data_IF_769346306708
#
_entry.id   IF_769346306708
#
_cell.length_a   1.000
_cell.length_b   1.000
_cell.length_c   1.000
_cell.angle_alpha   90.00
_cell.angle_beta   90.00
_cell.angle_gamma   90.00
#
_symmetry.space_group_name_H-M   'P 1'
#
loop_
_entity.id
_entity.type
_entity.pdbx_description
1 polymer ?
#
# COMPACT_ATOMS: atom_id res chain seq x y z
N UNK A 1 59.22 24.66 0.40
CA UNK A 1 58.16 24.70 0.93
C UNK A 1 57.73 23.04 1.09
N UNK A 2 57.23 22.77 2.74
CA UNK A 2 56.92 21.42 3.17
C UNK A 2 55.65 20.76 2.52
N UNK A 3 55.63 19.43 1.95
CA UNK A 3 54.76 18.81 1.02
C UNK A 3 53.67 18.26 2.48
N UNK A 4 52.25 18.66 1.91
CA UNK A 4 51.36 18.09 3.20
C UNK A 4 51.22 17.26 2.68
N UNK A 5 51.06 15.76 3.85
CA UNK A 5 50.49 14.65 3.13
C UNK A 5 48.96 14.68 2.94
N UNK A 6 48.69 13.92 1.46
CA UNK A 6 47.32 13.35 1.41
C UNK A 6 46.73 12.82 2.60
N UNK A 7 45.42 13.39 3.39
CA UNK A 7 44.96 12.77 4.65
C UNK A 7 44.24 11.18 3.53
N UNK A 8 44.79 10.19 3.97
CA UNK A 8 43.86 8.88 3.45
C UNK A 8 42.43 8.80 4.36
N UNK A 9 41.60 9.25 3.35
CA UNK A 9 39.89 9.14 4.49
C UNK A 9 40.01 7.95 4.30
N UNK A 10 39.55 7.17 5.67
CA UNK A 10 39.10 5.47 5.81
C UNK A 10 37.99 5.13 4.54
N UNK A 11 38.18 4.06 4.12
CA UNK A 11 37.06 3.48 2.72
C UNK A 11 36.33 3.36 3.94
N UNK A 12 34.69 3.64 3.80
CA UNK A 12 33.61 3.26 4.40
C UNK A 12 33.40 1.50 3.89
N UNK A 13 33.65 0.83 4.72
CA UNK A 13 33.34 -0.30 4.74
C UNK A 13 31.52 -0.56 4.99
N UNK A 14 30.94 -1.12 3.98
CA UNK A 14 29.53 -1.28 4.40
C UNK A 14 29.15 -2.70 5.03
N UNK A 15 28.77 -2.77 5.88
CA UNK A 15 28.33 -3.56 6.93
C UNK A 15 27.67 -5.01 5.89
N UNK A 16 27.76 -6.03 6.32
CA UNK A 16 27.15 -7.10 5.78
C UNK A 16 25.29 -6.77 5.73
N UNK A 17 25.09 -7.69 4.41
CA UNK A 17 23.79 -7.27 4.07
C UNK A 17 22.66 -8.50 4.57
N UNK A 18 21.92 -8.16 5.51
CA UNK A 18 21.26 -9.19 5.91
C UNK A 18 19.79 -9.06 5.13
N UNK A 19 19.40 -9.97 4.16
CA UNK A 19 17.89 -10.16 3.30
C UNK A 19 16.63 -10.48 3.92
N UNK A 20 17.02 -11.08 5.27
CA UNK A 20 15.86 -11.42 5.96
C UNK A 20 14.55 -10.92 5.62
N UNK A 21 14.67 -9.56 6.35
CA UNK A 21 13.15 -8.93 6.40
C UNK A 21 12.82 -8.15 5.37
N UNK A 22 13.53 -8.16 4.31
CA UNK A 22 13.48 -7.46 3.20
C UNK A 22 12.28 -8.56 2.27
N UNK A 23 12.88 -9.94 2.31
CA UNK A 23 12.35 -11.52 1.56
C UNK A 23 11.00 -11.35 2.59
N UNK A 24 10.89 -11.24 3.70
CA UNK A 24 9.60 -11.48 4.47
C UNK A 24 8.65 -9.79 4.26
N UNK A 25 9.28 -9.00 4.12
CA UNK A 25 8.53 -7.87 3.61
C UNK A 25 7.81 -7.80 1.67
N UNK A 26 8.91 -8.51 1.23
CA UNK A 26 8.58 -9.27 -0.25
C UNK A 26 6.63 -10.08 -0.01
N UNK A 27 7.12 -11.18 0.56
CA UNK A 27 6.12 -11.90 0.57
C UNK A 27 4.72 -11.10 1.70
N UNK A 28 4.44 -10.61 2.79
CA UNK A 28 3.77 -9.69 2.76
C UNK A 28 2.92 -9.53 2.01
N UNK A 29 3.76 -8.24 0.96
CA UNK A 29 3.21 -7.17 -0.07
C UNK A 29 2.53 -8.64 -1.00
N UNK A 30 2.78 -9.67 -1.33
CA UNK A 30 2.21 -10.18 -1.97
C UNK A 30 1.01 -10.57 -1.52
N UNK A 31 0.58 -11.15 -0.44
CA UNK A 31 -0.48 -11.05 0.13
C UNK A 31 -1.69 -9.51 0.00
N UNK A 32 -0.81 -8.60 0.28
CA UNK A 32 -1.30 -7.62 -0.30
C UNK A 32 -2.17 -7.54 -1.79
N UNK A 33 -0.59 -7.75 -2.37
CA UNK A 33 -1.40 -7.99 -3.56
C UNK A 33 -3.15 -8.39 -4.02
N UNK A 34 -2.72 -10.09 -3.44
CA UNK A 34 -3.71 -10.54 -3.57
C UNK A 34 -5.37 -10.59 -2.93
N UNK A 35 -4.71 -9.45 -2.00
CA UNK A 35 -6.42 -8.75 -1.62
C UNK A 35 -7.35 -7.55 -2.45
N UNK A 36 -5.94 -7.17 -2.66
CA UNK A 36 -6.34 -5.40 -4.03
C UNK A 36 -6.62 -6.31 -5.34
N UNK A 37 -6.50 -7.25 -5.56
CA UNK A 37 -6.99 -8.03 -6.70
C UNK A 37 -8.38 -8.22 -6.40
N UNK A 38 -8.74 -8.83 -5.60
CA UNK A 38 -10.47 -9.24 -4.78
C UNK A 38 -11.03 -8.10 -4.92
N UNK A 39 -10.14 -6.53 -4.37
CA UNK A 39 -10.96 -5.51 -4.44
C UNK A 39 -11.34 -4.96 -5.97
N UNK A 40 -10.15 -5.22 -6.76
CA UNK A 40 -10.07 -4.60 -8.12
C UNK A 40 -10.96 -5.36 -9.22
N UNK A 41 -11.13 -6.62 -9.08
CA UNK A 41 -12.04 -7.67 -9.38
C UNK A 41 -13.48 -7.48 -9.35
N UNK A 42 -13.69 -7.01 -7.92
CA UNK A 42 -15.00 -6.53 -7.89
C UNK A 42 -15.85 -5.40 -8.09
N UNK A 43 -14.65 -4.26 -8.44
CA UNK A 43 -15.13 -3.05 -8.85
C UNK A 43 -15.24 -3.31 -10.20
N UNK A 44 -14.72 -3.81 -11.05
CA UNK A 44 -14.29 -3.96 -12.84
C UNK A 44 -16.08 -5.11 -13.29
N UNK A 45 -15.68 -6.31 -12.55
CA UNK A 45 -17.04 -7.18 -12.94
C UNK A 45 -18.40 -6.77 -12.18
N UNK A 46 -18.37 -5.66 -11.44
CA UNK A 46 -19.92 -5.57 -10.86
C UNK A 46 -20.02 -3.92 -11.01
N UNK A 47 -20.60 -3.58 -11.87
CA UNK A 47 -21.68 -1.80 -12.38
C UNK A 47 -21.96 -1.02 -10.86
N UNK A 48 -22.83 -2.17 -10.58
CA UNK A 48 -23.68 -2.23 -9.54
C UNK A 48 -22.56 -1.88 -8.21
N UNK A 49 -22.17 -2.21 -7.88
CA UNK A 49 -20.82 -2.47 -6.92
C UNK A 49 -20.26 -1.15 -6.98
N UNK A 50 -19.85 -0.99 -8.09
CA UNK A 50 -19.02 -0.06 -8.30
C UNK A 50 -19.43 1.57 -8.68
N UNK A 51 -21.38 1.61 -8.49
CA UNK A 51 -22.28 2.30 -8.29
C UNK A 51 -22.04 2.74 -7.26
N UNK A 52 -22.18 2.10 -6.14
CA UNK A 52 -22.86 2.11 -4.39
C UNK A 52 -21.14 2.86 -4.13
N UNK A 53 -20.37 2.43 -4.37
CA UNK A 53 -18.95 2.93 -3.78
C UNK A 53 -18.77 4.50 -4.33
N UNK A 54 -19.33 4.19 -5.53
CA UNK A 54 -18.61 5.74 -6.26
C UNK A 54 -19.83 6.60 -5.66
N UNK A 55 -20.92 6.19 -5.29
CA UNK A 55 -22.21 7.26 -4.60
C UNK A 55 -22.04 7.24 -3.26
N UNK A 56 -21.68 6.55 -2.52
CA UNK A 56 -20.81 6.42 -1.18
C UNK A 56 -20.23 7.40 -0.77
N UNK A 57 -19.18 7.53 -1.41
CA UNK A 57 -17.69 8.67 -1.72
C UNK A 57 -18.42 9.62 -2.40
N UNK A 58 -18.74 9.92 -3.02
CA UNK A 58 -19.89 11.33 -3.64
C UNK A 58 -20.48 11.70 -2.55
N UNK A 59 -20.87 11.76 -1.43
CA UNK A 59 -22.04 11.70 -0.32
C UNK A 59 -20.50 11.93 0.99
N UNK A 60 -19.66 11.77 0.36
CA UNK A 60 -18.63 11.69 1.99
C UNK A 60 -18.40 10.97 2.50
N UNK A 61 -19.26 9.44 2.85
CA UNK A 61 -19.89 8.56 3.67
C UNK A 61 -18.76 7.70 3.61
N UNK A 62 -17.60 8.16 4.17
CA UNK A 62 -16.49 7.44 4.57
C UNK A 62 -16.97 6.17 5.10
N UNK A 63 -17.82 5.87 6.58
CA UNK A 63 -17.94 4.77 6.76
C UNK A 63 -18.85 3.38 5.55
N UNK A 64 -19.61 3.90 5.07
CA UNK A 64 -20.17 2.72 3.98
C UNK A 64 -19.33 2.43 3.04
N UNK A 65 -18.10 3.57 2.54
CA UNK A 65 -17.14 3.03 1.43
C UNK A 65 -16.23 2.23 2.30
N UNK A 66 -15.93 2.02 3.13
CA UNK A 66 -14.86 1.26 4.14
C UNK A 66 -15.34 0.16 4.11
N UNK A 67 -17.10 0.13 4.60
CA UNK A 67 -17.54 -1.22 4.98
C UNK A 67 -18.01 -1.81 3.44
N UNK A 68 -18.03 -1.39 2.26
CA UNK A 68 -18.23 -1.95 0.89
C UNK A 68 -16.70 -2.51 0.55
N UNK A 69 -15.94 -1.73 1.00
CA UNK A 69 -14.37 -2.36 0.43
C UNK A 69 -14.16 -3.82 1.38
N UNK A 70 -14.50 -3.52 2.23
CA UNK A 70 -14.49 -4.86 2.83
C UNK A 70 -14.88 -5.85 3.02
N UNK A 71 -16.62 -5.34 2.01
CA UNK A 71 -17.39 -6.93 2.32
C UNK A 71 -16.65 -7.32 1.04
N UNK A 72 -15.56 -7.08 0.10
CA UNK A 72 -15.10 -7.96 -1.41
C UNK A 72 -14.37 -9.12 -0.60
N UNK A 73 -14.02 -9.16 0.88
CA UNK A 73 -13.16 -10.27 1.53
C UNK A 73 -11.92 -10.53 1.67
N UNK A 74 -11.54 -9.02 1.58
CA UNK A 74 -10.12 -8.80 2.10
C UNK A 74 -9.78 -9.38 3.49
N UNK A 75 -8.71 -9.26 3.93
CA UNK A 75 -8.34 -9.94 4.99
C UNK A 75 -7.21 -8.45 5.61
N UNK A 76 -6.70 -8.01 5.48
CA UNK A 76 -5.89 -6.66 4.81
C UNK A 76 -6.50 -5.56 5.92
N UNK A 77 -5.56 -5.24 6.52
CA UNK A 77 -6.46 -3.34 6.97
C UNK A 77 -6.25 -2.51 5.61
N UNK A 78 -7.44 -1.25 5.54
CA UNK A 78 -7.35 -1.00 4.38
C UNK A 78 -7.87 0.66 5.04
N UNK A 79 -7.40 1.84 4.35
CA UNK A 79 -7.66 2.74 4.79
C UNK A 79 -8.33 3.44 3.30
N UNK A 80 -9.36 3.63 3.41
CA UNK A 80 -9.79 4.64 2.36
C UNK A 80 -10.12 6.25 2.39
N UNK A 81 -9.39 6.84 0.97
CA UNK A 81 -9.44 8.14 0.90
C UNK A 81 -10.06 8.33 -0.34
N UNK A 82 -10.93 9.62 -0.67
CA UNK A 82 -11.31 9.77 -1.97
C UNK A 82 -11.50 11.34 -1.85
N UNK A 83 -12.02 11.76 -3.64
CA UNK A 83 -12.12 13.17 -3.40
C UNK A 83 -13.52 12.76 -5.02
N UNK A 84 -14.16 13.89 -5.47
CA UNK A 84 -14.58 13.68 -6.19
C UNK A 84 -14.54 13.55 -7.76
N UNK A 85 -13.22 13.02 -8.13
CA UNK A 85 -12.73 12.50 -9.53
C UNK A 85 -12.05 10.92 -9.03
N UNK A 86 -11.70 9.96 -7.82
CA UNK A 86 -11.21 8.97 -7.72
C UNK A 86 -11.56 8.84 -6.08
N UNK A 87 -10.87 7.53 -6.21
CA UNK A 87 -10.55 6.70 -4.52
C UNK A 87 -8.76 6.31 -4.67
N UNK A 88 -8.55 6.26 -3.54
CA UNK A 88 -7.22 5.73 -3.12
C UNK A 88 -7.34 4.61 -1.58
N UNK A 89 -6.78 3.61 -2.07
CA UNK A 89 -7.08 2.33 -1.08
C UNK A 89 -5.62 1.93 -0.33
N UNK A 90 -5.16 2.60 0.81
CA UNK A 90 -3.86 2.46 0.97
C UNK A 90 -4.18 0.93 2.18
N UNK A 91 -3.37 -0.40 1.07
CA UNK A 91 -3.59 -1.75 2.18
C UNK A 91 -2.65 -1.79 2.84
N UNK A 92 -2.61 -2.13 4.45
CA UNK A 92 -1.53 -2.17 4.97
C UNK A 92 -1.51 -3.71 5.99
N UNK A 93 -0.45 -4.13 5.99
CA UNK A 93 0.67 -5.24 7.03
C UNK A 93 1.45 -5.44 7.22
N UNK A 94 1.46 -6.32 8.67
CA UNK A 94 2.23 -6.26 9.95
C UNK A 94 3.21 -7.38 9.48
N UNK A 95 4.59 -7.42 9.94
CA UNK A 95 5.75 -8.40 9.79
C UNK A 95 6.16 -8.53 11.11
N UNK A 96 5.97 -9.36 12.52
CA UNK A 96 6.19 -9.41 13.68
C UNK A 96 5.24 -8.19 14.34
N UNK A 97 5.79 -7.48 14.78
CA UNK A 97 5.45 -6.30 15.72
C UNK A 97 5.73 -4.63 14.96
N UNK A 98 5.99 -5.10 13.57
CA UNK A 98 6.27 -3.82 12.76
C UNK A 98 5.28 -3.48 11.83
N UNK A 99 4.60 -2.58 12.01
CA UNK A 99 3.95 -2.28 9.94
C UNK A 99 5.39 -2.57 9.04
N UNK A 100 5.18 -3.05 8.26
CA UNK A 100 6.02 -3.21 7.18
C UNK A 100 5.55 -2.89 5.85
N UNK A 101 4.62 -3.02 5.54
CA UNK A 101 4.23 -3.00 3.90
C UNK A 101 2.95 -2.33 3.65
N UNK A 102 3.17 -1.38 2.53
CA UNK A 102 1.98 -0.60 2.20
C UNK A 102 2.07 -0.53 0.55
N UNK A 103 0.65 -1.17 0.41
CA UNK A 103 0.11 -1.33 -1.28
C UNK A 103 -0.76 -0.08 -1.39
N UNK A 104 -0.77 1.27 -2.05
CA UNK A 104 -1.90 2.11 -2.39
C UNK A 104 -1.99 1.99 -4.01
N UNK A 105 -3.75 1.91 -3.90
CA UNK A 105 -3.97 2.08 -4.89
C UNK A 105 -4.66 3.55 -5.48
N UNK A 106 -4.37 3.59 -6.57
CA UNK A 106 -5.47 5.04 -6.99
C UNK A 106 -5.99 4.60 -8.07
N UNK A 107 -7.73 4.80 -8.34
CA UNK A 107 -8.58 4.82 -9.29
C UNK A 107 -9.45 5.85 -9.80
N UNK A 108 -9.99 6.40 -10.64
CA UNK A 108 -10.58 7.50 -11.31
C UNK A 108 -11.85 7.07 -11.68
N UNK A 109 -12.83 8.01 -11.21
CA UNK A 109 -13.89 7.81 -11.76
C UNK A 109 -14.50 8.98 -12.90
N UNK A 110 -13.79 10.31 -12.94
CA UNK A 110 -13.86 11.16 -13.89
C UNK A 110 -12.43 11.34 -14.31
#
# INVERSE_FOLDING_TARGET
MPYKPYDQRPRRQFPDVDPTFFEQSAKSMQMLMKDASLVLNRLADSKIFAGKVMSAAQQSNKNEVDKLIKSTGIKSKVETTFNPDGIHLKLSSTVGTAECCHLTIALRWL
#
